data_IF_003656075519
#
_entry.id   IF_003656075519
#
_cell.length_a   1.000
_cell.length_b   1.000
_cell.length_c   1.000
_cell.angle_alpha   90.00
_cell.angle_beta   90.00
_cell.angle_gamma   90.00
#
_symmetry.space_group_name_H-M   'P 1'
#
loop_
_entity.id
_entity.type
_entity.pdbx_description
1 polymer ?
#
# COMPACT_ATOMS: atom_id res chain seq x y z
N UNK A 1 -21.67 -3.01 -22.29
CA UNK A 1 -20.36 -3.65 -21.98
C UNK A 1 -19.95 -4.73 -22.14
N UNK A 2 -19.62 -5.36 -22.58
CA UNK A 2 -19.29 -6.30 -23.52
C UNK A 2 -19.05 -7.54 -22.98
N UNK A 3 -19.40 -8.93 -23.73
CA UNK A 3 -19.17 -10.22 -23.62
C UNK A 3 -18.07 -10.03 -23.05
N UNK A 4 -16.75 -9.67 -23.80
CA UNK A 4 -15.48 -9.82 -23.97
C UNK A 4 -14.66 -9.90 -22.41
N UNK A 5 -15.61 -8.62 -21.87
CA UNK A 5 -15.10 -8.43 -20.54
C UNK A 5 -15.27 -9.53 -19.20
N UNK A 6 -16.62 -10.21 -19.19
CA UNK A 6 -17.43 -10.90 -18.25
C UNK A 6 -15.98 -12.43 -18.75
N UNK A 7 -16.13 -12.49 -19.68
CA UNK A 7 -15.25 -13.97 -20.37
C UNK A 7 -13.88 -13.67 -19.74
N UNK A 8 -13.16 -12.73 -20.05
CA UNK A 8 -11.97 -12.33 -19.21
C UNK A 8 -11.73 -12.19 -18.66
N UNK A 9 -13.07 -11.87 -17.14
CA UNK A 9 -12.79 -12.31 -15.98
C UNK A 9 -13.10 -13.40 -15.30
N UNK A 10 -14.08 -14.27 -16.12
CA UNK A 10 -13.89 -15.79 -16.13
C UNK A 10 -13.11 -16.24 -15.90
N UNK A 11 -12.03 -16.14 -16.98
CA UNK A 11 -10.83 -16.99 -17.29
C UNK A 11 -9.88 -16.61 -15.71
N UNK A 12 -9.87 -15.35 -15.84
CA UNK A 12 -8.82 -14.92 -13.96
C UNK A 12 -9.10 -15.44 -13.18
N UNK A 13 -10.16 -15.46 -12.72
CA UNK A 13 -11.09 -16.51 -11.77
C UNK A 13 -10.91 -17.95 -11.77
N UNK A 14 -11.00 -18.34 -12.64
CA UNK A 14 -10.43 -20.20 -13.39
C UNK A 14 -9.36 -20.31 -13.08
N UNK A 15 -8.11 -19.21 -13.13
CA UNK A 15 -7.03 -19.56 -13.06
C UNK A 15 -6.25 -18.90 -11.22
N UNK A 16 -6.73 -18.37 -10.56
CA UNK A 16 -6.40 -17.47 -9.91
C UNK A 16 -7.03 -17.29 -8.52
N UNK A 17 -8.32 -17.75 -8.93
CA UNK A 17 -9.50 -17.80 -7.84
C UNK A 17 -9.16 -18.03 -7.00
N UNK A 18 -8.98 -19.47 -6.55
CA UNK A 18 -8.35 -20.35 -5.37
C UNK A 18 -7.44 -19.04 -4.44
N UNK A 19 -6.53 -18.82 -5.23
CA UNK A 19 -5.12 -18.13 -4.33
C UNK A 19 -5.69 -16.08 -4.05
N UNK A 20 -6.46 -16.20 -4.95
CA UNK A 20 -7.05 -14.69 -3.99
C UNK A 20 -8.34 -15.11 -2.93
N UNK A 21 -9.08 -16.41 -3.18
CA UNK A 21 -9.89 -16.66 -1.82
C UNK A 21 -9.37 -17.12 -0.57
N UNK A 22 -8.23 -17.61 -1.02
CA UNK A 22 -6.89 -17.94 0.16
C UNK A 22 -6.43 -16.71 1.02
N UNK A 23 -5.78 -15.58 0.13
CA UNK A 23 -5.76 -14.30 0.27
C UNK A 23 -6.50 -13.45 1.38
N UNK A 24 -8.18 -13.52 0.38
CA UNK A 24 -8.99 -13.40 1.14
C UNK A 24 -9.27 -13.55 2.69
N UNK A 25 -9.33 -14.88 2.78
CA UNK A 25 -9.45 -15.53 3.99
C UNK A 25 -8.31 -15.35 5.00
N UNK A 26 -7.01 -14.90 4.30
CA UNK A 26 -6.29 -15.19 5.59
C UNK A 26 -6.44 -13.41 5.84
N UNK A 27 -6.75 -12.56 5.51
CA UNK A 27 -7.30 -11.26 5.44
C UNK A 27 -7.98 -11.13 6.41
N UNK A 28 -9.30 -11.95 5.86
CA UNK A 28 -10.24 -11.80 7.10
C UNK A 28 -10.02 -12.22 8.16
N UNK A 29 -9.45 -13.78 8.53
CA UNK A 29 -8.92 -14.52 9.37
C UNK A 29 -8.42 -13.18 10.46
N UNK A 30 -7.07 -12.43 9.78
CA UNK A 30 -6.65 -11.37 10.43
C UNK A 30 -7.52 -10.33 10.84
N UNK A 31 -8.15 -10.10 10.11
CA UNK A 31 -9.53 -9.26 10.84
C UNK A 31 -9.95 -9.24 12.30
N UNK A 32 -10.33 -10.54 12.00
CA UNK A 32 -11.76 -10.60 12.64
C UNK A 32 -10.46 -11.18 14.15
N UNK A 33 -9.26 -12.14 14.27
CA UNK A 33 -8.24 -12.10 15.19
C UNK A 33 -8.68 -10.30 15.86
N UNK A 34 -7.99 -9.44 14.91
CA UNK A 34 -7.25 -8.68 15.54
C UNK A 34 -9.23 -7.34 16.22
N UNK A 35 -10.19 -7.85 15.79
CA UNK A 35 -11.38 -7.05 16.63
C UNK A 35 -11.46 -7.73 18.06
N UNK A 36 -10.86 -8.88 18.19
CA UNK A 36 -11.44 -9.74 19.60
C UNK A 36 -10.07 -9.46 20.87
N UNK A 37 -9.20 -9.35 19.68
CA UNK A 37 -7.18 -9.77 20.55
C UNK A 37 -7.52 -8.19 21.20
N UNK A 38 -7.18 -8.60 23.02
CA UNK A 38 -6.71 -7.24 23.69
C UNK A 38 -5.70 -7.42 23.75
N UNK A 39 -5.08 -6.25 24.47
CA UNK A 39 -3.00 -5.73 24.34
C UNK A 39 -2.07 -7.26 24.37
N UNK A 40 -2.48 -7.87 25.15
CA UNK A 40 -1.83 -8.94 25.36
C UNK A 40 -1.34 -9.89 24.53
N UNK A 41 -2.65 -10.26 23.59
CA UNK A 41 -2.71 -11.21 22.59
C UNK A 41 -2.38 -10.26 21.30
N UNK A 42 -1.86 -9.23 20.96
CA UNK A 42 -1.56 -8.63 20.18
C UNK A 42 -0.05 -7.99 20.35
N UNK A 43 0.89 -8.37 21.34
CA UNK A 43 2.21 -8.14 22.03
C UNK A 43 3.10 -8.63 20.73
N UNK A 44 3.00 -9.55 19.84
CA UNK A 44 3.93 -9.88 18.81
C UNK A 44 3.41 -8.94 17.62
N UNK A 45 2.78 -8.12 17.70
CA UNK A 45 2.96 -6.25 17.08
C UNK A 45 3.18 -5.53 17.50
N UNK A 46 3.13 -5.27 18.72
CA UNK A 46 2.89 -4.26 20.02
C UNK A 46 4.42 -4.19 20.63
N UNK A 47 4.88 -4.84 20.68
CA UNK A 47 6.23 -4.77 21.30
C UNK A 47 7.33 -4.44 20.89
N UNK A 48 7.71 -5.09 19.23
CA UNK A 48 8.63 -4.96 17.86
C UNK A 48 8.20 -3.34 17.37
N UNK A 49 6.84 -3.48 17.39
CA UNK A 49 6.83 -1.82 16.88
C UNK A 49 7.40 -0.47 17.95
N UNK A 50 6.68 -1.05 19.46
CA UNK A 50 7.54 -0.39 20.63
C UNK A 50 9.33 -0.37 20.35
N UNK A 51 9.52 -1.11 20.15
CA UNK A 51 11.05 -1.26 20.41
C UNK A 51 11.70 -0.24 18.97
N UNK A 52 11.00 -0.39 17.75
CA UNK A 52 11.69 0.19 16.42
C UNK A 52 11.43 2.10 17.21
N UNK A 53 10.32 2.24 17.56
CA UNK A 53 9.60 4.09 18.52
C UNK A 53 10.68 4.17 19.43
N UNK A 54 11.32 3.19 20.35
CA UNK A 54 12.27 3.52 21.51
C UNK A 54 13.65 3.81 20.26
N UNK A 55 13.88 3.33 19.52
CA UNK A 55 15.48 3.17 18.77
C UNK A 55 15.57 4.41 17.88
N UNK A 56 14.36 4.93 17.60
CA UNK A 56 14.29 5.67 16.41
C UNK A 56 14.23 7.28 17.08
N UNK A 57 13.48 7.00 17.73
CA UNK A 57 13.19 8.36 18.91
C UNK A 57 14.13 8.77 20.19
N UNK A 58 14.31 7.87 20.54
CA UNK A 58 14.93 7.87 21.85
C UNK A 58 14.14 7.51 23.12
N UNK A 59 12.65 7.64 23.25
CA UNK A 59 11.80 8.00 23.89
C UNK A 59 11.43 6.42 24.37
N UNK A 60 11.95 5.95 25.92
CA UNK A 60 11.34 4.78 26.53
C UNK A 60 9.96 4.47 27.67
N UNK A 61 9.54 3.25 26.74
CA UNK A 61 7.94 2.44 26.91
C UNK A 61 8.69 1.60 28.06
N UNK A 62 7.18 1.54 28.66
CA UNK A 62 7.39 0.51 29.87
C UNK A 62 5.87 -0.35 29.26
N UNK A 63 5.91 -1.67 29.49
CA UNK A 63 4.83 -2.73 29.63
C UNK A 63 3.79 -2.31 30.60
N UNK A 64 2.75 -1.99 30.35
CA UNK A 64 1.95 -2.24 31.63
C UNK A 64 0.35 -2.96 31.00
N UNK A 65 0.59 -3.83 31.85
CA UNK A 65 -0.51 -5.16 31.54
C UNK A 65 -2.18 -4.82 31.41
N UNK A 66 -2.23 -5.03 30.06
CA UNK A 66 -3.64 -4.43 29.93
C UNK A 66 -4.03 -3.69 29.27
N UNK A 67 -3.15 -2.67 29.17
CA UNK A 67 -3.29 -0.98 29.06
C UNK A 67 -2.11 -0.84 27.14
N UNK A 68 -0.53 -1.69 27.40
CA UNK A 68 -0.02 -1.43 26.28
C UNK A 68 1.27 -0.51 26.92
N UNK A 69 2.14 -0.28 25.85
CA UNK A 69 3.27 0.42 26.36
C UNK A 69 3.25 2.39 26.21
N UNK A 70 3.31 2.33 27.69
CA UNK A 70 3.35 3.74 28.25
C UNK A 70 4.55 4.44 28.18
N UNK A 71 4.35 5.76 27.97
CA UNK A 71 5.48 7.12 28.50
C UNK A 71 4.72 8.12 29.45
N UNK A 72 5.27 8.20 30.57
CA UNK A 72 4.57 9.22 31.57
C UNK A 72 4.98 10.37 31.24
N UNK A 73 6.04 10.69 30.79
CA UNK A 73 6.88 12.13 30.29
C UNK A 73 5.81 12.39 29.29
N UNK A 74 5.70 11.62 27.96
CA UNK A 74 5.16 12.19 27.33
C UNK A 74 3.22 12.39 26.97
N UNK A 75 3.25 11.68 28.06
CA UNK A 75 1.67 11.12 28.72
C UNK A 75 0.93 10.26 27.30
N UNK A 76 1.93 9.44 26.45
CA UNK A 76 1.40 8.48 25.03
C UNK A 76 1.44 6.94 25.60
N UNK A 77 0.29 6.68 25.15
CA UNK A 77 0.22 5.23 25.10
C UNK A 77 0.23 4.27 23.64
N UNK A 78 1.57 3.27 23.63
CA UNK A 78 1.20 3.03 22.35
C UNK A 78 0.05 1.57 22.84
N UNK A 79 -1.13 1.68 21.97
CA UNK A 79 -2.12 0.63 22.44
C UNK A 79 -2.47 -0.29 21.33
N UNK A 80 -3.78 -1.33 21.54
CA UNK A 80 -4.11 -1.75 20.59
C UNK A 80 -4.29 -1.23 18.92
N UNK A 81 -5.19 0.15 18.95
CA UNK A 81 -5.25 0.82 17.79
C UNK A 81 -4.10 1.31 17.16
N UNK A 82 -2.95 1.49 17.85
CA UNK A 82 -1.45 1.73 17.10
C UNK A 82 -0.83 0.79 16.44
N UNK A 83 -1.78 -0.88 16.23
CA UNK A 83 -0.40 -1.93 16.10
C UNK A 83 -0.57 -2.13 14.51
N UNK A 84 -1.19 -1.08 13.62
CA UNK A 84 -1.10 -0.89 12.25
C UNK A 84 -1.67 -2.40 11.53
N UNK A 85 -2.32 -2.98 12.03
CA UNK A 85 -2.73 -4.34 11.57
C UNK A 85 -3.90 -3.84 10.70
N UNK A 86 -4.95 -2.76 10.08
CA UNK A 86 -5.35 -2.53 9.18
C UNK A 86 -4.64 -2.12 7.63
N UNK A 87 -3.46 -1.52 8.13
CA UNK A 87 -2.49 -1.18 6.89
C UNK A 87 -1.85 -2.83 6.48
N UNK A 88 -1.33 -3.66 7.69
CA UNK A 88 -0.85 -4.84 7.14
C UNK A 88 -2.07 -5.41 6.40
N UNK A 89 -3.21 -5.47 6.63
CA UNK A 89 -4.41 -6.18 5.38
C UNK A 89 -4.29 -5.19 4.52
N UNK A 90 -4.26 -4.11 3.92
CA UNK A 90 -4.67 -3.32 2.53
C UNK A 90 -3.29 -3.30 2.52
N UNK A 91 -2.57 -3.98 3.04
CA UNK A 91 -0.77 -3.86 2.37
C UNK A 91 -0.75 -5.67 1.28
N UNK A 92 -1.23 -5.93 2.48
CA UNK A 92 -1.51 -7.72 1.50
C UNK A 92 -2.19 -7.95 0.59
N UNK A 93 -3.61 -7.72 0.99
CA UNK A 93 -4.59 -7.52 -0.45
C UNK A 93 -4.26 -6.68 -1.26
N UNK A 94 -3.60 -5.54 -1.60
CA UNK A 94 -3.22 -4.93 -2.65
C UNK A 94 -1.93 -5.61 -3.37
N UNK A 95 -1.38 -6.55 -2.60
CA UNK A 95 0.57 -7.04 -3.25
C UNK A 95 -0.65 -8.52 -3.95
N UNK A 96 -1.49 -9.59 -3.10
CA UNK A 96 -2.13 -10.79 -3.76
C UNK A 96 -2.83 -10.25 -4.81
N UNK A 97 -3.61 -8.88 -5.09
CA UNK A 97 -4.63 -8.78 -5.83
C UNK A 97 -4.03 -8.00 -7.29
N UNK A 98 -2.90 -7.67 -6.86
CA UNK A 98 -1.87 -6.39 -7.89
C UNK A 98 -1.64 -7.94 -8.52
N UNK A 99 -0.43 -8.45 -8.30
CA UNK A 99 0.92 -9.12 -8.65
C UNK A 99 0.46 -10.71 -8.89
N UNK A 100 -0.73 -11.64 -8.11
CA UNK A 100 -0.81 -12.48 -8.38
C UNK A 100 -0.91 -13.22 -9.56
N UNK A 101 -1.51 -12.53 -10.89
CA UNK A 101 -1.79 -13.11 -12.30
C UNK A 101 -0.49 -12.95 -12.80
N UNK A 102 0.12 -12.30 -12.17
CA UNK A 102 1.94 -12.47 -13.14
C UNK A 102 2.74 -13.73 -12.98
N UNK A 103 2.31 -14.11 -11.67
CA UNK A 103 2.46 -15.91 -11.40
C UNK A 103 2.31 -17.01 -12.46
N UNK A 104 3.55 -17.16 -13.63
CA UNK A 104 3.07 -18.42 -14.43
C UNK A 104 2.91 -19.55 -14.04
N UNK A 105 3.71 -20.17 -12.77
CA UNK A 105 3.12 -21.45 -12.16
C UNK A 105 2.57 -21.39 -11.16
N UNK A 106 2.19 -23.02 -10.14
CA UNK A 106 1.28 -23.11 -8.90
C UNK A 106 2.82 -22.09 -7.85
N UNK A 107 4.25 -22.94 -8.44
CA UNK A 107 4.59 -22.62 -7.15
C UNK A 107 5.60 -21.21 -7.09
N UNK A 108 5.46 -20.73 -8.34
CA UNK A 108 5.60 -19.18 -8.00
C UNK A 108 4.24 -18.15 -7.36
N UNK A 109 2.90 -19.31 -7.35
CA UNK A 109 2.00 -18.29 -6.90
C UNK A 109 2.20 -18.59 -5.36
N UNK A 110 2.30 -19.81 -4.95
CA UNK A 110 2.53 -19.99 -3.46
C UNK A 110 3.70 -19.45 -2.98
N UNK A 111 4.32 -19.28 -3.93
CA UNK A 111 5.93 -18.46 -2.98
C UNK A 111 5.43 -16.86 -2.60
N UNK A 112 4.82 -16.36 -3.64
CA UNK A 112 4.62 -15.35 -4.03
C UNK A 112 3.53 -14.78 -2.59
N UNK A 113 2.97 -16.03 -2.14
CA UNK A 113 1.77 -15.40 -1.34
C UNK A 113 2.40 -15.74 0.33
N UNK A 114 3.17 -16.93 0.11
CA UNK A 114 4.44 -16.52 1.44
C UNK A 114 5.04 -15.26 1.41
N UNK A 115 5.83 -15.21 0.40
CA UNK A 115 6.68 -13.62 0.38
C UNK A 115 5.79 -12.74 0.82
N UNK A 116 4.57 -12.04 0.29
CA UNK A 116 3.98 -11.27 0.42
C UNK A 116 3.43 -11.36 1.92
N UNK A 117 2.97 -12.64 2.78
CA UNK A 117 2.68 -12.57 3.96
C UNK A 117 3.95 -12.08 4.92
N UNK A 118 5.30 -12.71 4.69
CA UNK A 118 6.48 -12.17 5.30
C UNK A 118 6.82 -11.41 5.52
N UNK A 119 6.82 -10.60 4.35
CA UNK A 119 7.48 -9.20 3.77
C UNK A 119 6.65 -8.31 4.30
N UNK A 120 5.63 -8.50 4.59
CA UNK A 120 4.50 -7.15 5.25
C UNK A 120 4.76 -6.98 6.76
N UNK A 121 4.69 -8.01 7.64
CA UNK A 121 5.27 -7.92 8.67
C UNK A 121 5.96 -6.79 9.47
N UNK A 122 7.35 -7.14 8.86
CA UNK A 122 8.44 -6.38 9.37
C UNK A 122 8.00 -4.48 8.68
N UNK A 123 7.28 -4.73 7.43
CA UNK A 123 6.86 -3.27 6.78
C UNK A 123 6.15 -2.83 7.19
N UNK A 124 5.36 -3.47 7.83
CA UNK A 124 3.93 -2.76 8.91
C UNK A 124 4.59 -2.52 10.07
N UNK A 125 5.85 -3.02 10.98
CA UNK A 125 6.43 -2.62 12.01
C UNK A 125 7.30 -1.11 11.69
N UNK A 126 7.73 -1.23 10.32
CA UNK A 126 8.49 0.13 10.40
C UNK A 126 7.33 1.41 9.94
N UNK A 127 6.35 1.14 9.10
CA UNK A 127 5.90 2.16 8.89
C UNK A 127 4.89 2.59 9.79
N UNK A 128 4.31 1.33 10.46
CA UNK A 128 4.11 1.84 11.66
C UNK A 128 4.53 3.03 12.79
N UNK A 129 5.69 2.35 13.32
CA UNK A 129 7.08 3.35 13.89
C UNK A 129 7.33 4.68 13.51
N UNK A 130 7.11 4.50 11.98
CA UNK A 130 7.23 6.00 11.64
C UNK A 130 6.10 7.26 11.70
N UNK A 131 5.19 6.36 12.01
CA UNK A 131 3.70 6.81 11.95
C UNK A 131 3.40 7.27 13.40
N UNK A 132 4.17 6.57 14.08
CA UNK A 132 3.95 7.08 15.94
C UNK A 132 4.33 8.12 16.23
N UNK A 133 5.97 8.22 15.67
CA UNK A 133 6.87 9.65 16.10
C UNK A 133 5.85 10.62 16.15
N UNK A 134 5.89 11.22 14.71
CA UNK A 134 5.45 12.31 14.31
C UNK A 134 4.11 12.56 15.79
N UNK A 135 3.19 11.58 15.70
CA UNK A 135 2.28 11.45 16.81
C UNK A 135 2.43 11.68 18.37
N UNK A 136 3.58 11.29 18.80
CA UNK A 136 4.06 11.75 19.90
C UNK A 136 4.36 12.90 20.09
N UNK A 137 5.25 13.59 19.13
CA UNK A 137 5.33 15.25 18.93
C UNK A 137 3.80 16.11 18.49
N UNK A 138 3.69 15.64 17.68
CA UNK A 138 2.10 16.42 17.48
C UNK A 138 1.08 16.90 18.36
N UNK A 139 1.21 15.32 19.46
CA UNK A 139 0.29 15.29 20.64
C UNK A 139 0.82 16.73 21.71
N UNK A 140 2.18 16.84 21.54
CA UNK A 140 2.51 17.78 22.85
C UNK A 140 2.56 19.73 22.18
N UNK A 141 2.06 19.74 20.93
CA UNK A 141 2.15 21.04 20.52
C UNK A 141 0.61 21.83 20.73
N UNK A 142 0.59 23.10 21.42
CA UNK A 142 -0.04 24.01 21.10
C UNK A 142 -0.94 24.61 20.49
N UNK A 143 -0.76 24.05 19.36
CA UNK A 143 -1.84 24.38 18.33
C UNK A 143 -3.67 24.15 18.22
N UNK A 144 -3.92 23.13 19.01
CA UNK A 144 -5.16 22.15 18.74
C UNK A 144 -6.10 23.44 19.24
N UNK A 145 -7.44 23.98 18.49
CA UNK A 145 -8.28 24.65 18.73
C UNK A 145 -8.92 24.65 17.65
N UNK A 146 -10.58 25.20 17.74
CA UNK A 146 -11.29 25.11 16.31
C UNK A 146 -11.44 23.90 15.77
N UNK A 147 -11.07 23.98 14.45
CA UNK A 147 -10.82 22.79 13.36
C UNK A 147 -9.75 21.70 13.48
N UNK A 148 -8.82 22.27 14.25
CA UNK A 148 -7.75 21.35 14.76
C UNK A 148 -7.72 20.41 15.83
N UNK A 149 -8.64 19.17 15.65
CA UNK A 149 -8.48 18.85 17.33
C UNK A 149 -7.17 17.67 17.21
N UNK A 150 -7.25 17.07 18.09
CA UNK A 150 -5.96 16.11 18.27
C UNK A 150 -6.72 14.54 17.28
N UNK A 151 -8.13 14.42 17.25
CA UNK A 151 -8.29 13.20 16.44
C UNK A 151 -7.85 13.55 14.97
N UNK A 152 -8.34 14.77 14.42
CA UNK A 152 -8.52 15.10 13.12
C UNK A 152 -6.85 14.94 12.71
N UNK A 153 -5.94 15.31 13.29
CA UNK A 153 -4.38 15.61 13.10
C UNK A 153 -4.24 14.13 13.41
N UNK A 154 -4.20 13.03 14.18
CA UNK A 154 -4.02 11.60 14.16
C UNK A 154 -4.52 11.17 12.98
N UNK A 155 -5.77 11.06 12.14
CA UNK A 155 -6.39 10.73 11.31
C UNK A 155 -5.74 11.06 9.80
N UNK A 156 -5.21 12.44 9.83
CA UNK A 156 -4.25 12.72 8.72
C UNK A 156 -3.24 12.70 8.59
N UNK A 157 -2.16 12.64 9.88
CA UNK A 157 -1.45 11.85 9.57
C UNK A 157 -0.98 10.51 9.56
N UNK A 158 -1.91 9.38 9.96
CA UNK A 158 -1.92 8.42 10.06
C UNK A 158 -2.32 8.44 8.22
N UNK A 159 -3.40 8.65 8.10
CA UNK A 159 -3.61 8.38 6.51
C UNK A 159 -2.43 8.74 5.47
N UNK A 160 -2.17 10.00 5.85
CA UNK A 160 -0.70 10.39 4.49
C UNK A 160 0.59 8.93 5.02
N UNK A 161 1.03 9.15 5.78
CA UNK A 161 1.88 8.17 6.19
C UNK A 161 1.83 6.59 5.66
N UNK A 162 0.62 6.04 6.20
CA UNK A 162 0.02 4.55 5.34
C UNK A 162 -0.82 4.62 3.77
N UNK A 163 -1.02 6.05 3.90
CA UNK A 163 -1.20 5.54 2.02
C UNK A 163 -0.06 5.98 0.98
N UNK A 164 1.05 7.05 1.81
CA UNK A 164 2.72 7.24 1.00
C UNK A 164 3.08 5.76 0.95
N UNK A 165 3.11 5.32 1.98
CA UNK A 165 3.57 4.07 2.12
C UNK A 165 3.13 2.35 1.12
N UNK A 166 1.76 2.68 1.74
CA UNK A 166 1.28 1.80 0.68
C UNK A 166 1.33 2.69 -0.93
N UNK A 167 1.65 2.76 -1.68
CA UNK A 167 2.39 3.41 -2.55
C UNK A 167 4.06 3.35 -3.06
N UNK A 168 4.45 3.20 -1.83
CA UNK A 168 5.85 3.18 -2.53
C UNK A 168 6.07 1.48 -2.43
N UNK A 169 5.18 0.97 -1.42
CA UNK A 169 5.48 -0.42 -1.53
C UNK A 169 4.81 -1.41 -2.75
N UNK A 170 3.87 -0.67 -3.44
CA UNK A 170 3.37 -1.43 -4.70
C UNK A 170 4.55 -0.61 -5.76
N UNK A 171 4.96 0.30 -5.57
CA UNK A 171 6.26 0.79 -6.71
C UNK A 171 7.34 -0.07 -6.62
N UNK A 172 7.68 -0.89 -5.08
CA UNK A 172 8.62 -1.86 -5.26
C UNK A 172 8.39 -3.21 -5.79
N UNK A 173 7.13 -3.84 -5.11
CA UNK A 173 6.75 -4.83 -6.09
C UNK A 173 6.85 -4.96 -7.35
N UNK A 174 6.21 -3.74 -8.15
CA UNK A 174 5.96 -3.49 -9.36
C UNK A 174 7.24 -3.38 -10.00
N UNK A 175 7.96 -3.08 -9.71
CA UNK A 175 9.46 -3.20 -10.23
C UNK A 175 10.56 -4.70 -9.86
N UNK A 176 10.36 -5.29 -8.64
CA UNK A 176 10.28 -6.58 -8.38
C UNK A 176 10.04 -7.62 -9.51
N UNK A 177 8.96 -7.68 -9.58
CA UNK A 177 8.43 -8.52 -10.81
C UNK A 177 8.74 -8.39 -12.19
N UNK A 178 8.62 -6.87 -12.38
CA UNK A 178 9.37 -6.55 -13.94
C UNK A 178 10.74 -7.21 -14.06
N UNK A 179 11.56 -7.07 -13.22
CA UNK A 179 13.06 -7.34 -12.94
C UNK A 179 12.90 -8.85 -13.10
N UNK A 180 12.36 -9.37 -12.20
CA UNK A 180 12.59 -11.02 -12.32
C UNK A 180 12.09 -11.71 -13.61
N UNK A 181 10.91 -11.11 -14.55
CA UNK A 181 10.28 -11.34 -15.58
C UNK A 181 11.54 -10.96 -16.91
N UNK A 182 12.30 -10.16 -16.92
CA UNK A 182 13.24 -9.49 -17.85
C UNK A 182 14.36 -10.71 -17.51
N UNK A 183 15.00 -11.18 -16.44
CA UNK A 183 16.23 -12.07 -16.42
C UNK A 183 16.01 -13.41 -17.22
N UNK A 184 14.31 -14.08 -17.03
CA UNK A 184 13.48 -15.16 -16.96
C UNK A 184 14.03 -14.91 -19.12
N UNK A 185 13.58 -14.15 -19.17
CA UNK A 185 13.56 -13.60 -20.81
C UNK A 185 14.67 -13.76 -21.63
N UNK A 186 16.08 -13.56 -21.33
CA UNK A 186 17.54 -13.17 -21.70
C UNK A 186 17.92 -14.75 -21.04
N UNK A 187 17.51 -15.34 -20.47
CA UNK A 187 18.24 -16.87 -20.62
C UNK A 187 17.58 -18.21 -21.55
N UNK A 188 16.67 -17.57 -22.25
CA UNK A 188 16.44 -18.49 -23.00
C UNK A 188 15.69 -17.98 -24.84
N UNK A 189 16.73 -16.78 -24.93
CA UNK A 189 16.97 -16.54 -26.35
C UNK A 189 18.09 -17.32 -26.99
N UNK A 190 17.49 -18.42 -27.63
CA UNK A 190 18.28 -18.54 -28.90
C UNK A 190 19.33 -17.82 -30.06
N UNK A 191 20.48 -18.01 -30.17
CA UNK A 191 21.30 -16.81 -30.80
C UNK A 191 20.59 -17.51 -32.43
N UNK A 192 19.41 -16.42 -32.99
CA UNK A 192 19.11 -16.72 -34.30
C UNK A 192 19.99 -15.55 -34.92
N UNK A 193 20.69 -15.55 -35.34
CA UNK A 193 20.84 -14.47 -36.69
C UNK A 193 19.94 -13.96 -37.07
N UNK A 194 19.80 -12.54 -37.53
CA UNK A 194 18.19 -11.91 -38.49
C UNK A 194 18.81 -11.96 -39.72
N UNK A 195 18.25 -12.26 -40.76
CA UNK A 195 18.37 -12.45 -41.86
C UNK A 195 17.97 -10.59 -42.55
N UNK A 196 18.52 -10.02 -42.95
CA UNK A 196 18.16 -8.50 -43.65
C UNK A 196 17.28 -8.12 -44.05
N UNK A 197 15.71 -8.32 -43.91
CA UNK A 197 14.60 -8.17 -44.35
C UNK A 197 13.29 -8.07 -43.35
N UNK A 198 13.68 -8.11 -42.35
CA UNK A 198 12.56 -7.38 -41.33
C UNK A 198 12.74 -6.00 -40.64
N UNK A 199 13.43 -5.25 -41.06
CA UNK A 199 13.70 -4.31 -40.61
C UNK A 199 12.67 -2.83 -41.03
N UNK A 200 11.69 -2.94 -42.11
CA UNK A 200 10.36 -2.49 -42.35
C UNK A 200 9.06 -2.14 -41.90
N UNK A 201 9.01 -3.79 -41.38
CA UNK A 201 8.08 -4.13 -40.42
C UNK A 201 8.02 -3.87 -39.14
N UNK A 202 9.39 -3.72 -38.45
CA UNK A 202 9.31 -3.18 -37.02
C UNK A 202 9.04 -1.34 -36.75
N UNK A 203 9.32 -0.85 -37.74
CA UNK A 203 9.52 0.35 -37.05
C UNK A 203 8.31 1.16 -37.66
N UNK A 204 7.55 0.38 -38.12
CA UNK A 204 5.89 0.76 -37.89
C UNK A 204 4.99 0.31 -36.65
N UNK A 205 5.43 -0.97 -36.15
CA UNK A 205 5.39 -1.56 -34.96
C UNK A 205 5.34 -0.75 -33.51
N UNK A 206 6.85 0.01 -33.54
CA UNK A 206 7.06 0.47 -32.84
C UNK A 206 6.50 1.84 -32.18
N UNK A 207 6.41 2.57 -33.67
CA UNK A 207 5.52 3.59 -33.57
C UNK A 207 3.96 4.15 -32.95
N UNK A 208 3.74 2.40 -33.51
CA UNK A 208 2.45 1.99 -32.89
C UNK A 208 1.81 1.97 -31.05
N UNK A 209 3.36 1.42 -30.54
CA UNK A 209 3.10 1.30 -29.14
C UNK A 209 3.41 2.06 -28.41
N UNK A 210 4.25 3.77 -28.65
CA UNK A 210 4.28 4.65 -28.37
C UNK A 210 2.62 5.57 -28.10
N UNK A 211 2.15 5.14 -28.33
CA UNK A 211 0.35 5.70 -27.42
C UNK A 211 0.20 5.22 -26.53
N UNK A 212 0.35 4.27 -26.23
CA UNK A 212 -0.06 3.27 -24.80
C UNK A 212 0.51 3.57 -23.71
N UNK A 213 1.50 4.23 -23.07
CA UNK A 213 1.79 4.37 -21.80
C UNK A 213 0.97 5.38 -20.62
N UNK A 214 0.37 6.12 -21.40
CA UNK A 214 -0.53 7.39 -20.04
C UNK A 214 -1.21 6.48 -19.65
N UNK A 215 -2.70 5.37 -19.86
CA UNK A 215 -3.95 4.99 -19.72
C UNK A 215 -3.21 3.44 -18.55
N UNK A 216 -2.39 2.78 -18.96
CA UNK A 216 -1.78 1.62 -18.71
C UNK A 216 -1.20 2.15 -16.78
N UNK A 217 -0.54 3.27 -17.43
CA UNK A 217 0.25 4.17 -15.69
C UNK A 217 -1.30 4.66 -14.89
N UNK A 218 -2.09 5.09 -15.07
CA UNK A 218 -3.39 5.66 -14.33
C UNK A 218 -3.50 4.22 -13.86
N UNK A 219 -3.99 3.03 -14.70
CA UNK A 219 -4.79 2.05 -14.12
C UNK A 219 -3.89 1.16 -12.75
N UNK A 220 -2.76 1.09 -13.41
CA UNK A 220 -1.54 0.64 -12.44
C UNK A 220 -1.51 1.30 -10.91
N UNK A 221 -1.85 2.85 -10.93
CA UNK A 221 -2.00 3.10 -9.62
C UNK A 221 -3.33 3.92 -8.98
N UNK A 222 -4.49 3.24 -9.79
CA UNK A 222 -5.86 2.57 -8.95
C UNK A 222 -6.01 1.56 -8.50
N UNK A 223 -5.52 0.21 -8.28
CA UNK A 223 -5.47 -0.62 -7.42
C UNK A 223 -4.90 -0.19 -5.81
N UNK A 224 -3.66 0.08 -5.76
CA UNK A 224 -3.48 0.65 -4.55
C UNK A 224 -4.51 1.23 -3.88
N UNK A 225 -5.01 2.42 -4.41
CA UNK A 225 -5.82 3.55 -4.41
C UNK A 225 -7.33 2.62 -3.96
N UNK A 226 -7.51 1.79 -4.79
CA UNK A 226 -8.94 1.02 -5.06
C UNK A 226 -9.16 0.13 -3.62
N UNK A 227 -8.10 -0.51 -2.90
CA UNK A 227 -8.00 -1.55 -2.05
C UNK A 227 -7.76 -0.38 -0.57
N UNK A 228 -7.18 0.53 -0.57
CA UNK A 228 -7.25 1.23 0.77
C UNK A 228 -8.50 2.24 0.86
N UNK A 229 -8.93 2.59 0.18
CA UNK A 229 -10.32 2.87 0.11
C UNK A 229 -11.48 2.11 0.41
N UNK A 230 -11.61 0.84 -0.44
CA UNK A 230 -12.19 -0.37 -0.01
C UNK A 230 -12.28 -0.77 1.32
N UNK A 231 -10.88 -0.35 2.05
CA UNK A 231 -10.62 -1.50 3.43
C UNK A 231 -11.33 -0.33 4.32
N UNK A 232 -10.34 1.23 4.43
CA UNK A 232 -10.38 2.03 5.20
C UNK A 232 -11.89 2.97 5.25
N UNK A 233 -12.50 2.95 4.27
CA UNK A 233 -13.78 3.61 4.20
C UNK A 233 -15.05 2.49 4.11
N UNK A 234 -14.83 2.09 3.41
CA UNK A 234 -16.07 0.23 2.63
C UNK A 234 -16.21 -0.28 4.07
N UNK A 235 -15.42 -0.49 4.44
CA UNK A 235 -15.69 -1.71 5.74
C UNK A 235 -16.58 -0.91 6.59
N UNK A 236 -15.58 0.36 7.38
CA UNK A 236 -16.95 0.99 8.61
C UNK A 236 -18.08 1.43 7.94
N UNK A 237 -18.12 1.61 6.50
CA UNK A 237 -19.71 2.20 6.02
C UNK A 237 -20.36 0.76 6.11
N UNK A 238 -19.67 -0.35 5.62
CA UNK A 238 -20.20 -1.81 5.40
C UNK A 238 -21.07 -1.91 7.14
N UNK A 239 -20.16 -1.64 8.04
CA UNK A 239 -20.72 -1.83 9.84
C UNK A 239 -21.18 -0.84 10.01
N UNK A 240 -22.03 0.28 9.37
CA UNK A 240 -23.21 1.13 9.85
C UNK A 240 -22.23 2.09 10.55
N UNK A 241 -21.39 2.36 10.40
CA UNK A 241 -20.47 3.74 11.05
C UNK A 241 -21.43 5.05 10.66
N UNK A 242 -22.13 4.88 9.67
CA UNK A 242 -22.84 6.34 9.27
C UNK A 242 -23.95 6.18 9.86
N UNK A 243 -24.54 5.49 10.32
CA UNK A 243 -26.12 5.29 11.08
C UNK A 243 -26.31 6.01 12.71
N UNK A 244 -25.02 5.62 13.38
CA UNK A 244 -24.53 6.54 14.82
C UNK A 244 -23.74 7.39 14.68
N UNK A 245 -23.56 7.93 14.15
CA UNK A 245 -22.07 9.25 14.18
C UNK A 245 -22.77 10.50 14.00
N UNK A 246 -23.37 11.07 14.28
CA UNK A 246 -24.08 12.54 14.03
C UNK A 246 -22.65 13.44 13.26
N UNK A 247 -22.47 12.90 12.04
CA UNK A 247 -21.64 13.03 11.06
C UNK A 247 -20.18 13.00 11.12
N UNK A 248 -19.79 12.59 12.40
CA UNK A 248 -18.23 11.90 12.51
C UNK A 248 -17.15 11.22 10.98
N UNK A 249 -18.36 10.26 11.12
CA UNK A 249 -17.66 9.43 9.79
C UNK A 249 -18.09 10.13 8.43
N UNK A 250 -18.65 11.22 8.05
CA UNK A 250 -18.81 11.87 6.96
C UNK A 250 -17.82 12.59 6.93
N UNK A 251 -16.46 13.33 7.81
CA UNK A 251 -15.73 13.71 8.50
C UNK A 251 -14.54 13.39 8.08
N UNK A 252 -14.66 12.09 8.62
CA UNK A 252 -13.41 11.06 8.66
C UNK A 252 -12.85 10.73 6.73
N UNK A 253 -13.85 10.69 6.33
CA UNK A 253 -14.41 10.03 5.09
C UNK A 253 -13.39 11.51 4.00
N UNK A 254 -13.92 12.36 4.14
CA UNK A 254 -13.97 13.88 4.00
C UNK A 254 -11.85 14.21 3.74
N UNK A 255 -11.70 13.86 5.27
CA UNK A 255 -10.29 14.15 5.53
C UNK A 255 -9.18 13.36 5.25
N UNK A 256 -9.84 11.90 4.70
CA UNK A 256 -9.02 10.74 4.41
C UNK A 256 -8.88 11.31 2.30
N UNK A 257 -9.92 11.16 1.69
CA UNK A 257 -10.19 11.70 1.08
C UNK A 257 -9.08 12.89 0.31
N UNK A 258 -9.59 14.27 1.56
CA UNK A 258 -8.24 15.40 1.35
C UNK A 258 -7.02 14.99 1.27
N UNK A 259 -6.54 13.97 1.59
CA UNK A 259 -5.28 13.66 2.15
C UNK A 259 -4.44 12.73 1.28
N UNK A 260 -5.17 11.67 0.77
CA UNK A 260 -5.29 10.38 -0.56
C UNK A 260 -4.64 11.25 -1.48
N UNK A 261 -5.68 12.73 -1.95
CA UNK A 261 -5.39 13.14 -3.14
C UNK A 261 -4.77 14.22 -2.91
N UNK A 262 -3.64 14.69 -1.89
CA UNK A 262 -2.70 15.43 -1.65
C UNK A 262 -1.55 15.07 -1.81
N UNK A 263 -1.56 13.97 -1.98
CA UNK A 263 -0.47 12.62 -2.01
C UNK A 263 -0.82 12.35 -3.08
N UNK A 264 -1.67 12.01 -3.98
CA UNK A 264 -1.43 11.99 -5.81
C UNK A 264 -0.70 12.96 -6.26
N UNK A 265 -1.80 14.27 -6.06
CA UNK A 265 -0.81 15.12 -6.83
C UNK A 265 0.21 15.55 -6.59
N UNK A 266 0.82 15.59 -5.51
CA UNK A 266 2.23 15.70 -4.93
C UNK A 266 3.27 14.89 -5.93
N UNK A 267 2.54 13.57 -5.74
CA UNK A 267 3.26 12.73 -6.56
C UNK A 267 2.98 12.81 -8.13
N UNK A 268 2.46 13.09 -8.67
CA UNK A 268 1.68 13.77 -9.90
C UNK A 268 2.76 14.70 -10.05
N UNK A 269 2.50 15.56 -9.38
CA UNK A 269 3.61 17.44 -10.02
C UNK A 269 5.40 16.65 -9.55
N UNK A 270 5.40 15.49 -9.12
CA UNK A 270 7.02 15.13 -8.64
C UNK A 270 7.31 14.79 -10.19
N UNK A 271 6.94 13.96 -10.70
CA UNK A 271 7.21 13.31 -11.38
C UNK A 271 6.95 14.20 -13.20
N UNK A 272 5.75 14.84 -12.97
CA UNK A 272 5.81 16.22 -14.40
C UNK A 272 7.18 16.90 -14.02
N UNK A 273 7.88 17.30 -12.77
CA UNK A 273 9.15 18.43 -12.83
C UNK A 273 10.67 17.09 -12.87
N UNK A 274 10.19 16.31 -12.81
CA UNK A 274 11.60 14.92 -13.34
C UNK A 274 11.53 15.03 -14.24
N UNK A 275 10.04 14.77 -15.35
CA UNK A 275 10.27 14.64 -17.08
C UNK A 275 10.76 15.78 -17.45
N UNK A 276 10.26 17.12 -17.10
CA UNK A 276 10.81 18.52 -17.85
C UNK A 276 12.67 18.65 -17.24
N UNK A 277 13.00 17.99 -16.06
CA UNK A 277 14.54 18.16 -15.71
C UNK A 277 15.07 17.39 -16.85
N UNK A 278 14.62 15.89 -17.02
CA UNK A 278 15.07 15.31 -17.74
C UNK A 278 15.09 15.73 -19.22
N UNK A 279 14.02 15.82 -19.91
CA UNK A 279 14.08 17.11 -21.08
C UNK A 279 15.44 18.29 -20.94
N UNK A 280 15.03 18.53 -20.10
CA UNK A 280 16.05 19.51 -20.30
C UNK A 280 17.72 19.64 -20.62
N UNK A 281 17.91 18.57 -19.80
CA UNK A 281 19.33 18.02 -19.63
C UNK A 281 19.71 17.00 -21.17
N UNK A 282 18.64 16.72 -21.44
CA UNK A 282 18.92 16.41 -22.59
C UNK A 282 19.23 17.24 -23.92
N UNK A 283 18.39 18.05 -23.79
CA UNK A 283 18.58 18.76 -24.79
C UNK A 283 19.52 20.13 -24.59
N UNK A 284 20.33 19.75 -23.89
CA UNK A 284 21.66 20.68 -23.54
C UNK A 284 23.18 19.52 -24.01
N UNK A 285 22.97 18.71 -24.28
CA UNK A 285 23.89 17.69 -24.53
C UNK A 285 23.70 17.57 -26.15
N UNK A 286 22.98 17.92 -27.31
CA UNK A 286 23.24 18.03 -28.85
C UNK A 286 23.44 19.20 -28.91
#
# INVERSE_FOLDING_TARGET
>A
MSSDFWTKVRSILKKYGVFYAIGLAAAFALKLYYSRAGVDELDWILAPTTWWVQVLSGINFKKAPGVGYINHNYEFVIAPVCAGINFMIIAFTTLIFSFMHHMRTTGSRIAWLILSLVSIYPYTILVNSLRIIPSIYLLQMDFYGGLVTPERVHTMEGTLVYFTALLFLYHIADKAVKSSSSRLSTHFSPRFSPSSSQHQSMETAEAADSRKPAFNTVLKWSLPVFFYFSITLGIPFLNGAYRNDNGQFIEYVVLVCIMCFSVIAVTCLLALLNKHVRQKTAGNRG
#
